data_IF_170216435323
#
_entry.id   IF_170216435323
#
_cell.length_a   1.000
_cell.length_b   1.000
_cell.length_c   1.000
_cell.angle_alpha   90.00
_cell.angle_beta   90.00
_cell.angle_gamma   90.00
#
_symmetry.space_group_name_H-M   'P 1'
#
loop_
_entity.id
_entity.type
_entity.pdbx_description
1 polymer ?
#
# COMPACT_ATOMS: atom_id res chain seq x y z
N UNK A 1 -3.52 6.93 -10.84
CA UNK A 1 -4.38 5.54 -11.10
C UNK A 1 -4.09 4.50 -10.29
N UNK A 2 -4.98 3.81 -9.12
CA UNK A 2 -4.55 2.97 -7.78
C UNK A 2 -4.35 2.05 -8.31
N UNK A 3 -3.65 1.01 -8.03
CA UNK A 3 -3.59 -0.04 -8.46
C UNK A 3 -2.89 -1.36 -7.44
N UNK A 4 -3.10 -2.01 -7.49
CA UNK A 4 -2.62 -3.24 -6.28
C UNK A 4 -1.44 -4.45 -6.87
N UNK A 5 -1.88 -4.96 -8.69
CA UNK A 5 -1.26 -5.29 -9.54
C UNK A 5 -0.57 -5.11 -10.46
N UNK A 6 0.26 -5.33 -11.46
CA UNK A 6 0.86 -4.77 -12.52
C UNK A 6 1.82 -3.94 -12.31
N UNK A 7 2.39 -3.39 -13.76
CA UNK A 7 3.68 -2.41 -13.74
C UNK A 7 3.01 -1.36 -13.41
N UNK A 8 3.60 -0.59 -12.34
CA UNK A 8 3.57 0.89 -11.84
C UNK A 8 2.28 0.57 -10.68
N UNK A 9 2.32 -0.50 -9.84
CA UNK A 9 1.41 -0.38 -8.57
C UNK A 9 2.00 0.35 -7.50
N UNK A 10 1.26 0.37 -6.45
CA UNK A 10 0.84 0.89 -5.22
C UNK A 10 1.62 -0.06 -4.20
N UNK A 11 1.75 -1.11 -4.48
CA UNK A 11 1.84 -2.08 -3.40
C UNK A 11 3.95 -2.07 -3.00
N UNK A 12 4.38 -2.07 -4.52
CA UNK A 12 5.85 -2.57 -4.52
C UNK A 12 6.68 -1.22 -4.28
N UNK A 13 6.39 0.27 -3.93
CA UNK A 13 6.80 0.85 -3.05
C UNK A 13 6.85 0.52 -1.87
N UNK A 14 5.74 0.73 -1.38
CA UNK A 14 5.28 -0.28 -0.03
C UNK A 14 6.75 -1.13 0.87
N UNK A 15 6.55 -2.16 -0.22
CA UNK A 15 7.44 -3.45 0.05
C UNK A 15 8.57 -2.88 0.17
N UNK A 16 8.99 -1.82 -1.20
CA UNK A 16 10.47 -1.78 -1.07
C UNK A 16 10.82 -1.04 0.11
N UNK A 17 10.09 -0.08 0.70
CA UNK A 17 10.57 0.55 1.40
C UNK A 17 10.75 -0.26 2.95
N UNK A 18 10.14 -1.34 3.08
CA UNK A 18 10.60 -1.89 4.32
C UNK A 18 11.58 -3.34 4.13
N UNK A 19 12.50 -2.96 2.95
CA UNK A 19 13.49 -3.72 2.46
C UNK A 19 13.07 -5.14 1.46
N UNK A 20 12.26 -4.92 0.82
CA UNK A 20 12.00 -5.87 -0.93
C UNK A 20 10.95 -6.76 -0.07
N UNK A 21 11.33 -8.08 -0.13
CA UNK A 21 11.38 -9.39 0.19
C UNK A 21 10.62 -9.92 1.21
N UNK A 22 10.87 -8.99 2.51
CA UNK A 22 10.41 -9.10 3.68
C UNK A 22 9.24 -8.47 4.43
N UNK A 23 8.14 -8.78 4.51
CA UNK A 23 6.64 -8.10 4.31
C UNK A 23 6.61 -7.71 5.99
N UNK A 24 7.29 -8.45 6.66
CA UNK A 24 7.30 -8.10 8.64
C UNK A 24 8.07 -7.29 8.51
N UNK A 25 8.69 -6.41 8.10
CA UNK A 25 9.34 -5.46 9.06
C UNK A 25 8.59 -3.82 8.79
N UNK A 26 9.24 -3.20 9.68
CA UNK A 26 8.36 -2.09 9.54
C UNK A 26 9.42 -0.62 9.33
N UNK A 27 8.98 0.44 9.28
CA UNK A 27 9.98 1.94 8.94
C UNK A 27 9.09 2.88 9.86
N UNK A 28 9.37 3.20 10.98
CA UNK A 28 8.97 4.44 11.24
C UNK A 28 9.37 5.85 10.77
N UNK A 29 8.81 6.42 10.41
CA UNK A 29 8.64 7.79 9.83
C UNK A 29 7.40 8.27 8.93
N UNK A 30 6.89 9.57 8.84
CA UNK A 30 6.14 9.83 7.82
C UNK A 30 6.37 9.67 6.18
N UNK A 31 6.29 8.56 5.40
CA UNK A 31 7.52 8.83 4.68
C UNK A 31 5.83 8.45 2.89
N UNK A 32 6.64 8.54 1.96
CA UNK A 32 5.55 8.34 0.68
C UNK A 32 4.70 7.17 0.72
N UNK A 33 5.10 6.47 1.27
CA UNK A 33 4.60 4.90 1.10
C UNK A 33 3.61 4.74 2.26
N UNK A 34 3.94 5.56 3.71
CA UNK A 34 2.86 5.69 4.89
C UNK A 34 1.32 6.51 4.37
N UNK A 35 0.52 5.29 3.81
CA UNK A 35 -0.49 5.82 3.05
C UNK A 35 -1.54 6.09 4.23
N UNK A 36 -2.00 5.21 5.09
CA UNK A 36 -2.75 5.67 6.38
C UNK A 36 -2.28 6.99 7.24
N UNK A 37 -1.00 7.38 6.78
CA UNK A 37 -0.62 8.36 7.80
C UNK A 37 -0.69 8.41 9.28
N UNK A 38 -0.21 6.80 9.38
CA UNK A 38 -0.23 7.04 11.46
C UNK A 38 1.76 6.85 11.67
N UNK A 39 2.57 7.15 10.83
CA UNK A 39 4.18 6.65 11.11
C UNK A 39 4.36 5.84 11.42
N UNK A 40 3.92 4.83 10.59
CA UNK A 40 4.81 3.78 10.09
C UNK A 40 4.35 2.68 9.43
N UNK A 41 5.81 2.49 8.05
CA UNK A 41 5.21 1.83 7.35
C UNK A 41 5.50 0.55 7.26
N UNK A 42 4.11 -0.34 6.99
CA UNK A 42 4.07 -1.56 7.60
C UNK A 42 3.31 -2.48 6.28
N UNK A 43 3.63 -3.45 5.49
CA UNK A 43 2.68 -4.39 4.37
C UNK A 43 1.66 -5.19 5.07
N UNK A 44 1.93 -6.32 6.61
CA UNK A 44 1.17 -6.82 7.09
C UNK A 44 0.96 -6.50 8.47
N UNK A 45 -0.26 -6.81 9.40
CA UNK A 45 -0.51 -6.78 10.61
C UNK A 45 -1.54 -5.66 10.85
N UNK A 46 -2.11 -5.19 11.90
CA UNK A 46 -2.85 -4.00 12.20
C UNK A 46 -2.55 -2.74 11.47
N UNK A 47 -3.43 -2.14 10.80
CA UNK A 47 -2.93 -0.61 10.52
C UNK A 47 -2.17 -0.94 9.48
N UNK A 48 -1.82 -2.15 8.29
CA UNK A 48 -1.33 -1.60 7.22
C UNK A 48 -1.18 -0.45 6.26
N UNK A 49 -0.57 -0.60 5.47
CA UNK A 49 -0.65 0.51 4.29
C UNK A 49 -1.24 0.02 3.07
N UNK A 50 -1.03 -1.95 3.23
CA UNK A 50 -1.87 -2.45 2.18
C UNK A 50 -3.49 -2.52 2.28
N UNK A 51 -3.73 -2.17 3.24
CA UNK A 51 -5.69 -2.17 3.64
C UNK A 51 -5.74 -1.34 2.74
N UNK A 52 -5.48 0.08 3.28
CA UNK A 52 -6.49 1.23 2.03
C UNK A 52 -6.18 1.18 0.61
N UNK A 53 -5.44 0.41 -0.15
CA UNK A 53 -4.98 0.68 -1.21
C UNK A 53 -6.05 -0.65 -1.71
N UNK A 54 -6.10 -1.65 -1.31
CA UNK A 54 -7.13 -2.76 -1.39
C UNK A 54 -8.90 -1.90 -1.39
N UNK A 55 -9.18 -1.83 -0.34
CA UNK A 55 -10.54 -1.25 -0.20
C UNK A 55 -10.59 -0.13 -1.29
N UNK A 56 -10.04 0.91 -1.47
CA UNK A 56 -10.26 1.83 -2.54
C UNK A 56 -10.37 1.25 -4.16
N UNK A 57 -10.01 -0.59 -3.81
CA UNK A 57 -9.80 -1.00 -5.29
C UNK A 57 -10.87 -1.66 -5.36
N UNK A 58 -12.01 -1.74 -4.63
CA UNK A 58 -12.93 -2.53 -4.18
C UNK A 58 -13.16 -3.70 -3.65
N UNK A 59 -12.06 -4.17 -2.99
CA UNK A 59 -12.05 -4.99 -1.55
C UNK A 59 -10.48 -6.06 -1.99
N UNK A 60 -10.97 -6.79 -1.33
CA UNK A 60 -9.45 -8.09 -1.15
C UNK A 60 -8.93 -8.88 -2.54
N UNK A 61 -10.02 -8.27 -3.91
CA UNK A 61 -9.61 -9.08 -4.78
C UNK A 61 -8.92 -8.11 -6.01
N UNK A 62 -7.65 -8.39 -5.90
CA UNK A 62 -6.49 -6.88 -6.41
C UNK A 62 -6.57 -7.22 -8.13
N UNK A 63 -7.88 -7.19 -8.86
CA UNK A 63 -7.91 -7.55 -10.17
C UNK A 63 -8.41 -5.89 -10.79
N UNK A 64 -9.09 -5.00 -9.82
CA UNK A 64 -9.28 -3.83 -10.09
C UNK A 64 -8.48 -2.83 -10.09
N UNK A 65 -8.94 -1.82 -10.31
CA UNK A 65 -7.68 -0.52 -10.97
C UNK A 65 -8.72 0.46 -10.47
N UNK A 66 -8.09 1.47 -9.96
CA UNK A 66 -9.14 2.73 -9.92
C UNK A 66 -8.15 4.13 -10.56
N UNK A 67 -9.45 4.24 -11.58
CA UNK A 67 -8.98 5.57 -12.24
C UNK A 67 -9.11 7.18 -11.40
N UNK A 68 -8.74 7.45 -10.86
CA UNK A 68 -8.97 8.77 -9.85
C UNK A 68 -10.30 8.74 -9.01
N UNK A 69 -9.77 8.84 -7.65
CA UNK A 69 -10.81 9.49 -6.70
C UNK A 69 -11.84 10.36 -6.96
N UNK A 70 -12.99 10.71 -6.62
CA UNK A 70 -13.83 11.94 -7.46
C UNK A 70 -13.41 12.90 -6.09
N UNK A 71 -13.40 14.44 -6.88
CA UNK A 71 -13.34 15.11 -5.79
C UNK A 71 -13.89 15.34 -4.31
#
# INVERSE_FOLDING_TARGET
MLKYTGADNDRDPILQAIGGSVPTNTITGYLMEDVNMDGVVKYVGTANDRDPILQNIGGSVPTNTLQGALP
#
